data_IF_831225534468
#
_entry.id   IF_831225534468
#
_cell.length_a   1.000
_cell.length_b   1.000
_cell.length_c   1.000
_cell.angle_alpha   90.00
_cell.angle_beta   90.00
_cell.angle_gamma   90.00
#
_symmetry.space_group_name_H-M   'P 1'
#
loop_
_entity.id
_entity.type
_entity.pdbx_description
1 polymer ?
#
# COMPACT_ATOMS: atom_id res chain seq x y z
N UNK A 1 7.54 0.63 8.17
CA UNK A 1 7.28 -1.11 8.23
C UNK A 1 6.44 -1.12 7.31
N UNK A 2 6.54 -2.09 6.44
CA UNK A 2 5.26 -2.68 5.41
C UNK A 2 4.93 -4.19 5.95
N UNK A 3 3.58 -4.45 5.03
CA UNK A 3 2.64 -5.40 4.93
C UNK A 3 1.79 -5.03 3.59
N UNK A 4 2.12 -6.71 3.52
CA UNK A 4 1.12 -7.05 1.46
C UNK A 4 1.36 -8.79 2.26
N UNK A 5 0.20 -9.61 1.70
CA UNK A 5 -0.36 -10.68 1.36
C UNK A 5 1.16 -11.78 1.19
N UNK A 6 1.85 -11.39 0.58
CA UNK A 6 2.69 -12.34 -0.08
C UNK A 6 3.87 -12.46 1.26
N UNK A 7 4.06 -11.16 2.34
CA UNK A 7 5.17 -11.84 3.17
C UNK A 7 4.39 -12.17 4.53
N UNK A 8 4.89 -13.58 5.09
CA UNK A 8 4.72 -13.66 6.06
C UNK A 8 4.83 -13.05 7.50
N UNK A 9 5.44 -11.85 7.59
CA UNK A 9 5.85 -11.04 8.23
C UNK A 9 6.10 -9.46 7.81
N UNK A 10 6.22 -8.96 8.91
CA UNK A 10 6.12 -7.52 8.78
C UNK A 10 7.60 -7.36 8.26
N UNK A 11 7.86 -6.54 7.24
CA UNK A 11 9.28 -6.07 6.44
C UNK A 11 9.13 -4.51 7.38
N UNK A 12 10.50 -4.22 8.08
CA UNK A 12 11.39 -3.21 8.56
C UNK A 12 12.66 -2.75 8.00
N UNK A 13 12.71 -1.19 8.04
CA UNK A 13 13.49 -0.64 7.23
C UNK A 13 13.08 -0.59 6.21
N UNK A 14 13.69 0.77 5.73
CA UNK A 14 13.73 1.15 4.43
C UNK A 14 14.77 0.39 3.43
N UNK A 15 15.93 -0.14 3.79
CA UNK A 15 16.87 -1.10 3.11
C UNK A 15 16.03 -1.98 2.30
N UNK A 16 15.55 -2.84 3.55
CA UNK A 16 14.79 -4.61 2.95
C UNK A 16 13.62 -4.34 2.20
N UNK A 17 12.68 -2.68 2.65
CA UNK A 17 11.41 -2.16 1.26
C UNK A 17 12.21 -2.11 0.07
N UNK A 18 13.29 -1.10 -0.08
CA UNK A 18 14.26 -1.41 -1.40
C UNK A 18 14.38 -2.09 -2.19
N UNK A 19 14.89 -3.22 -1.44
CA UNK A 19 15.08 -4.40 -2.02
C UNK A 19 14.03 -5.41 -2.48
N UNK A 20 12.86 -5.28 -2.06
CA UNK A 20 11.29 -6.21 -2.16
C UNK A 20 10.87 -5.12 -2.67
N UNK A 21 10.71 -4.11 -3.77
CA UNK A 21 10.83 -3.25 -4.23
C UNK A 21 11.31 -3.35 -5.89
N UNK A 22 12.20 -2.94 -5.69
CA UNK A 22 13.13 -3.55 -6.62
C UNK A 22 13.07 -4.86 -7.22
N UNK A 23 13.00 -5.94 -6.58
CA UNK A 23 12.65 -7.76 -7.14
C UNK A 23 11.65 -7.39 -7.41
N UNK A 24 10.41 -6.48 -7.49
CA UNK A 24 8.96 -6.45 -8.05
C UNK A 24 9.24 -5.75 -9.42
N UNK A 25 10.47 -4.75 -9.44
CA UNK A 25 10.31 -3.84 -10.23
C UNK A 25 10.08 -4.85 -11.89
N UNK A 26 9.05 -3.63 -12.39
CA UNK A 26 8.53 -3.98 -13.92
C UNK A 26 7.90 -5.35 -13.78
N UNK A 27 7.88 -6.32 -13.18
CA UNK A 27 6.59 -7.33 -13.17
C UNK A 27 4.95 -6.62 -12.92
N UNK A 28 4.51 -6.28 -12.02
CA UNK A 28 3.63 -5.17 -11.78
C UNK A 28 3.53 -4.13 -12.98
N UNK A 29 2.27 -4.19 -13.32
CA UNK A 29 1.70 -3.68 -14.68
C UNK A 29 -0.25 -3.56 -14.52
N UNK A 30 -0.84 -1.94 -14.06
CA UNK A 30 -1.99 -1.92 -14.24
C UNK A 30 -2.39 -1.15 -15.51
N UNK A 31 -3.08 -1.68 -16.15
CA UNK A 31 -3.60 -1.55 -17.39
C UNK A 31 -4.32 0.62 -17.40
N UNK A 32 -5.42 0.00 -15.97
CA UNK A 32 -5.65 0.74 -14.72
C UNK A 32 -5.57 1.20 -13.85
N UNK A 33 -6.03 1.97 -12.72
CA UNK A 33 -6.49 1.88 -11.30
C UNK A 33 -7.70 2.72 -10.89
N UNK A 34 -7.72 2.92 -10.14
CA UNK A 34 -8.84 3.78 -9.13
C UNK A 34 -8.65 3.71 -7.61
N UNK A 35 -8.80 4.64 -7.18
CA UNK A 35 -8.21 5.29 -5.34
C UNK A 35 -10.11 5.40 -5.16
N UNK A 36 -10.73 4.45 -3.97
CA UNK A 36 -12.12 4.73 -3.96
C UNK A 36 -12.02 4.64 -2.37
N UNK A 37 -12.95 6.19 -1.74
CA UNK A 37 -13.30 6.35 -0.63
C UNK A 37 -11.70 6.54 0.56
N UNK A 38 -11.26 7.53 -0.07
CA UNK A 38 -9.92 8.13 0.48
C UNK A 38 -10.42 8.79 1.66
N UNK A 39 -9.59 8.10 2.91
CA UNK A 39 -10.13 9.17 3.69
C UNK A 39 -8.67 9.16 4.82
N UNK A 40 -8.58 10.68 4.94
CA UNK A 40 -7.30 10.74 5.97
C UNK A 40 -7.66 11.50 7.53
N UNK A 41 -7.72 10.81 8.32
CA UNK A 41 -7.11 11.50 9.52
C UNK A 41 -6.14 11.94 10.25
N UNK A 42 -6.33 13.22 10.22
CA UNK A 42 -4.47 13.87 11.30
C UNK A 42 -4.91 13.55 12.76
N UNK A 43 -3.48 13.15 12.56
CA UNK A 43 -3.07 12.90 14.78
C UNK A 43 -2.02 14.07 14.71
N UNK A 44 -1.68 15.07 15.25
CA UNK A 44 -0.44 15.77 15.84
C UNK A 44 0.02 15.71 14.16
N UNK A 45 1.59 15.57 14.08
CA UNK A 45 2.07 15.31 12.91
C UNK A 45 2.61 14.17 12.48
N UNK A 46 1.25 13.31 12.71
CA UNK A 46 0.93 12.43 11.75
C UNK A 46 -0.61 12.47 10.31
N UNK A 47 -0.41 11.91 9.85
CA UNK A 47 -1.82 11.65 9.05
C UNK A 47 -2.20 10.17 8.78
N UNK A 48 -3.06 9.53 8.46
CA UNK A 48 -3.96 7.96 8.46
C UNK A 48 -4.49 8.18 7.43
N UNK A 49 -3.91 7.81 6.19
CA UNK A 49 -4.44 7.64 4.95
C UNK A 49 -5.31 6.21 4.81
N UNK A 50 -6.45 6.23 4.25
CA UNK A 50 -7.27 4.78 4.15
C UNK A 50 -7.97 4.93 2.94
N UNK A 51 -8.25 3.86 2.42
CA UNK A 51 -8.46 3.48 0.91
C UNK A 51 -8.83 2.39 0.16
N UNK A 52 -9.93 2.33 -0.55
CA UNK A 52 -10.05 1.04 -1.44
C UNK A 52 -9.04 1.22 -2.40
N UNK A 53 -8.88 0.51 -3.32
CA UNK A 53 -7.58 0.26 -4.24
C UNK A 53 -8.13 -0.39 -4.89
N UNK A 54 -8.59 -0.29 -6.52
CA UNK A 54 -8.77 -1.13 -7.74
C UNK A 54 -8.13 -0.87 -9.11
N UNK A 55 -7.51 -2.38 -9.49
CA UNK A 55 -6.86 -2.20 -10.57
C UNK A 55 -7.19 -3.06 -11.48
N UNK A 56 -6.89 -3.25 -12.96
CA UNK A 56 -7.12 -4.12 -13.78
C UNK A 56 -5.55 -4.25 -14.37
N UNK A 57 -4.96 -5.71 -14.47
CA UNK A 57 -3.93 -5.60 -15.54
C UNK A 57 -4.17 -5.63 -16.82
N UNK A 58 -3.11 -5.73 -17.89
CA UNK A 58 -3.26 -5.65 -19.65
C UNK A 58 -4.23 -6.68 -20.31
N UNK A 59 -4.28 -7.68 -19.07
CA UNK A 59 -5.64 -8.80 -19.32
C UNK A 59 -6.88 -8.48 -18.92
N UNK A 60 -7.16 -7.28 -18.35
CA UNK A 60 -8.36 -6.94 -17.49
C UNK A 60 -8.82 -7.75 -16.68
N UNK A 61 -7.53 -8.47 -15.90
CA UNK A 61 -8.16 -9.15 -14.27
C UNK A 61 -7.94 -7.87 -13.45
N UNK A 62 -9.53 -7.59 -12.46
CA UNK A 62 -9.22 -6.82 -11.81
C UNK A 62 -8.93 -7.21 -9.77
N UNK A 63 -7.79 -6.68 -9.62
CA UNK A 63 -7.57 -6.60 -8.22
C UNK A 63 -7.71 -5.76 -7.53
N UNK A 64 -8.41 -5.70 -5.85
CA UNK A 64 -9.21 -4.90 -5.03
C UNK A 64 -8.35 -5.36 -3.61
N UNK A 65 -8.25 -4.34 -3.21
CA UNK A 65 -7.30 -3.53 -1.70
C UNK A 65 -7.78 -2.82 -0.71
N UNK A 66 -7.42 -2.79 0.21
CA UNK A 66 -7.84 -2.35 1.30
C UNK A 66 -6.42 -1.88 1.40
N UNK A 67 -6.13 -0.32 1.81
CA UNK A 67 -4.80 0.03 2.36
C UNK A 67 -4.60 0.84 3.40
N UNK A 68 -4.28 1.14 3.90
CA UNK A 68 -3.13 1.81 4.93
C UNK A 68 -2.26 2.27 5.12
N UNK A 69 -1.72 3.79 4.82
CA UNK A 69 -0.80 4.65 4.67
C UNK A 69 -0.68 5.35 5.86
N UNK A 70 0.28 5.12 6.35
CA UNK A 70 0.96 6.34 7.80
C UNK A 70 2.06 7.26 7.58
N UNK A 71 1.40 8.38 7.51
CA UNK A 71 2.88 9.41 6.97
C UNK A 71 2.62 10.32 8.01
N UNK A 72 4.10 10.90 8.38
CA UNK A 72 4.72 11.31 9.62
C UNK A 72 5.66 12.65 8.94
N UNK A 73 5.18 13.92 9.31
CA UNK A 73 5.54 15.15 8.94
C UNK A 73 6.97 15.47 9.94
N UNK A 74 7.73 15.34 9.20
CA UNK A 74 9.35 15.82 9.51
C UNK A 74 9.87 16.74 8.84
N UNK A 75 10.46 17.87 9.61
CA UNK A 75 10.95 19.10 9.11
C UNK A 75 10.28 19.57 7.91
N UNK A 76 9.15 19.97 7.93
CA UNK A 76 8.16 19.84 6.72
C UNK A 76 7.50 19.42 5.92
N UNK A 77 8.29 18.01 5.72
CA UNK A 77 8.07 16.97 4.44
C UNK A 77 7.02 16.06 5.50
N UNK A 78 6.17 15.59 4.38
CA UNK A 78 5.55 14.16 4.74
C UNK A 78 6.60 12.83 3.94
N UNK A 79 6.08 12.10 4.57
CA UNK A 79 6.93 10.59 4.84
C UNK A 79 5.95 9.55 4.92
N UNK A 80 6.03 8.92 4.22
CA UNK A 80 5.37 7.30 4.78
C UNK A 80 6.40 6.66 5.88
N UNK A 81 5.50 6.16 6.94
CA UNK A 81 6.60 5.39 7.76
C UNK A 81 5.63 3.97 7.96
N UNK A 82 4.67 3.79 7.32
CA UNK A 82 3.87 2.81 7.24
C UNK A 82 2.83 2.51 6.36
N UNK A 83 2.68 1.08 5.62
CA UNK A 83 1.88 1.10 4.69
C UNK A 83 1.46 -0.75 5.32
N UNK A 84 0.12 -0.84 4.71
CA UNK A 84 -0.49 -1.89 4.44
C UNK A 84 -1.42 -2.03 3.37
N UNK A 85 -0.97 -3.08 2.80
CA UNK A 85 -1.87 -3.80 1.44
C UNK A 85 -2.56 -4.93 2.09
N UNK A 86 -4.13 -5.31 1.71
CA UNK A 86 -5.03 -6.50 2.04
C UNK A 86 -5.48 -6.96 0.63
N UNK A 87 -6.37 -8.05 0.60
CA UNK A 87 -7.19 -8.13 -0.60
C UNK A 87 -8.70 -7.88 0.38
N UNK A 88 -9.00 -6.99 -0.79
CA UNK A 88 -10.58 -7.20 -0.36
C UNK A 88 -11.53 -8.10 -0.32
N UNK A 89 -11.85 -8.99 0.93
CA UNK A 89 -12.67 -10.57 1.00
C UNK A 89 -12.06 -11.83 0.15
N UNK A 90 -10.55 -11.90 0.88
CA UNK A 90 -9.53 -13.06 0.18
C UNK A 90 -10.60 -14.26 0.42
N UNK A 91 -10.36 -15.06 -0.33
CA UNK A 91 -10.93 -16.18 -0.37
C UNK A 91 -10.61 -17.51 0.68
N UNK A 92 -10.99 -17.85 1.45
CA UNK A 92 -10.75 -18.89 2.25
C UNK A 92 -10.98 -18.09 3.95
N UNK A 93 -12.33 -17.65 4.07
CA UNK A 93 -12.43 -17.15 5.05
C UNK A 93 -14.04 -17.44 5.40
#
# INVERSE_FOLDING_TARGET
MYFDPSLERRLDGLDALTAYYEAARGKIKSKWFDMRNPLVQLAGDAAVLTFNFVSADMQDTEYRWNCTEVYRRTAGKWQIIQTHWSPTKPKGF
#
